data_IF_873661014486
#
_entry.id   IF_873661014486
#
_cell.length_a   1.000
_cell.length_b   1.000
_cell.length_c   1.000
_cell.angle_alpha   90.00
_cell.angle_beta   90.00
_cell.angle_gamma   90.00
#
_symmetry.space_group_name_H-M   'P 1'
#
loop_
_entity.id
_entity.type
_entity.pdbx_description
1 polymer ?
#
# COMPACT_ATOMS: atom_id res chain seq x y z
N UNK A 1 -27.85 -35.40 -12.87
CA UNK A 1 -26.38 -35.56 -12.28
C UNK A 1 -25.82 -35.83 -13.47
N UNK A 2 -24.77 -34.84 -14.19
CA UNK A 2 -23.57 -35.21 -13.37
C UNK A 2 -22.96 -33.50 -12.92
N UNK A 3 -22.49 -33.33 -11.59
CA UNK A 3 -22.01 -32.09 -11.47
C UNK A 3 -20.40 -32.72 -11.87
N UNK A 4 -19.79 -30.92 -12.53
CA UNK A 4 -18.62 -31.43 -12.73
C UNK A 4 -17.70 -30.58 -11.92
N UNK A 5 -17.16 -31.38 -10.41
CA UNK A 5 -16.41 -30.40 -9.58
C UNK A 5 -15.31 -30.16 -10.09
N UNK A 6 -14.78 -29.15 -11.12
CA UNK A 6 -13.31 -28.78 -11.08
C UNK A 6 -12.53 -28.45 -10.32
N UNK A 7 -11.07 -29.10 -9.96
CA UNK A 7 -10.25 -28.95 -9.03
C UNK A 7 -9.87 -28.24 -9.01
N UNK A 8 -8.68 -28.02 -7.43
CA UNK A 8 -8.34 -27.08 -7.03
C UNK A 8 -6.82 -26.34 -7.76
N UNK A 9 -6.47 -27.94 -8.87
CA UNK A 9 -5.38 -27.37 -9.78
C UNK A 9 -5.22 -26.51 -10.59
N UNK A 10 -7.11 -26.58 -11.21
CA UNK A 10 -6.93 -25.35 -12.85
C UNK A 10 -6.58 -24.10 -12.19
N UNK A 11 -7.08 -23.79 -10.86
CA UNK A 11 -7.51 -22.62 -10.16
C UNK A 11 -6.15 -21.82 -10.22
N UNK A 12 -4.88 -22.71 -9.51
CA UNK A 12 -3.56 -22.34 -9.15
C UNK A 12 -3.27 -22.25 -10.62
N UNK A 13 -3.24 -22.06 -11.50
CA UNK A 13 -2.72 -22.05 -13.04
C UNK A 13 -3.31 -20.70 -13.41
N UNK A 14 -4.08 -20.17 -13.40
CA UNK A 14 -5.39 -18.77 -13.33
C UNK A 14 -4.19 -17.94 -13.23
N UNK A 15 -3.87 -18.14 -11.45
CA UNK A 15 -3.18 -16.88 -10.59
C UNK A 15 -1.76 -17.02 -11.35
N UNK A 16 -1.17 -18.24 -11.74
CA UNK A 16 0.17 -18.42 -12.28
C UNK A 16 0.46 -17.60 -13.82
N UNK A 17 -0.58 -17.52 -14.74
CA UNK A 17 -0.89 -16.99 -16.32
C UNK A 17 -1.44 -15.43 -15.72
N UNK A 18 -1.71 -15.16 -14.69
CA UNK A 18 -2.23 -13.66 -14.59
C UNK A 18 -0.84 -12.70 -14.21
N UNK A 19 -0.02 -13.39 -14.08
CA UNK A 19 1.60 -12.92 -13.45
C UNK A 19 2.47 -12.81 -14.70
N UNK A 20 2.72 -13.81 -15.55
CA UNK A 20 3.33 -14.03 -16.84
C UNK A 20 2.84 -12.94 -17.61
N UNK A 21 1.30 -12.69 -17.84
CA UNK A 21 1.22 -11.73 -19.14
C UNK A 21 1.41 -10.58 -19.17
N UNK A 22 1.67 -9.68 -17.91
CA UNK A 22 1.91 -8.33 -17.67
C UNK A 22 2.90 -8.36 -18.32
N UNK A 23 4.15 -9.06 -18.66
CA UNK A 23 5.82 -8.92 -19.05
C UNK A 23 5.74 -8.70 -20.24
N UNK A 24 4.67 -9.01 -21.35
CA UNK A 24 4.68 -9.37 -22.96
C UNK A 24 3.96 -8.13 -23.76
N UNK A 25 3.03 -7.41 -22.91
CA UNK A 25 2.21 -6.53 -23.80
C UNK A 25 2.33 -5.50 -24.32
N UNK A 26 3.67 -4.38 -24.11
CA UNK A 26 4.39 -3.66 -24.47
C UNK A 26 4.85 -3.30 -25.44
N UNK A 27 4.79 -3.12 -26.77
CA UNK A 27 5.04 -2.20 -27.86
C UNK A 27 4.07 -2.63 -29.02
N UNK A 28 3.65 -1.25 -28.78
CA UNK A 28 2.59 -0.94 -29.96
C UNK A 28 1.37 0.43 -29.91
N UNK A 29 1.53 1.15 -30.54
CA UNK A 29 1.35 2.76 -30.64
C UNK A 29 -0.27 2.89 -30.73
N UNK A 30 -0.39 4.46 -29.98
CA UNK A 30 -2.00 5.11 -29.72
C UNK A 30 -2.44 5.15 -30.65
N UNK A 31 -3.77 4.96 -30.22
CA UNK A 31 -4.94 5.36 -31.31
C UNK A 31 -5.74 6.52 -30.22
N UNK A 32 -6.17 7.38 -31.79
CA UNK A 32 -7.16 8.57 -31.27
C UNK A 32 -8.46 8.18 -30.87
N UNK A 33 -9.48 9.29 -30.25
CA UNK A 33 -9.84 9.65 -29.07
C UNK A 33 -11.85 9.34 -30.29
N UNK A 34 -12.17 7.94 -29.51
CA UNK A 34 -13.51 7.76 -30.48
C UNK A 34 -15.11 8.20 -29.36
N UNK A 35 -15.70 8.56 -30.62
CA UNK A 35 -17.02 9.45 -30.09
C UNK A 35 -17.88 8.11 -30.72
N UNK A 36 -18.44 7.68 -29.13
CA UNK A 36 -19.86 7.03 -29.22
C UNK A 36 -21.00 6.85 -30.31
N UNK A 37 -20.56 6.57 -31.42
CA UNK A 37 -21.88 6.72 -32.67
C UNK A 37 -22.41 5.02 -32.37
N UNK A 38 -23.61 4.78 -31.69
CA UNK A 38 -24.45 3.70 -32.07
C UNK A 38 -24.50 3.31 -33.80
N UNK A 39 -23.59 2.31 -33.64
CA UNK A 39 -23.57 1.81 -34.92
C UNK A 39 -24.56 0.53 -34.83
N UNK A 40 -25.76 0.98 -35.78
CA UNK A 40 -26.71 0.09 -36.42
C UNK A 40 -26.52 -0.82 -36.98
N UNK A 41 -25.73 -2.18 -36.82
CA UNK A 41 -24.95 -3.05 -38.04
C UNK A 41 -26.38 -3.75 -38.82
N UNK A 42 -26.63 -3.31 -40.43
CA UNK A 42 -27.19 -4.19 -40.90
C UNK A 42 -26.74 -5.34 -42.13
N UNK A 43 -27.26 -6.82 -41.37
CA UNK A 43 -26.73 -7.88 -42.22
C UNK A 43 -27.88 -8.15 -43.27
N UNK A 44 -26.94 -8.34 -44.27
CA UNK A 44 -28.00 -8.93 -45.43
C UNK A 44 -27.27 -10.47 -45.85
N UNK A 45 -28.43 -10.59 -45.95
CA UNK A 45 -28.20 -12.47 -46.35
C UNK A 45 -29.16 -13.04 -47.67
N UNK A 46 -28.14 -13.56 -48.54
CA UNK A 46 -28.64 -13.63 -49.59
C UNK A 46 -28.57 -15.42 -49.90
N UNK A 47 -29.92 -16.08 -50.06
CA UNK A 47 -30.33 -17.54 -50.26
C UNK A 47 -30.49 -17.46 -51.36
N UNK A 48 -29.60 -18.60 -52.37
CA UNK A 48 -30.28 -18.89 -53.37
C UNK A 48 -30.68 -20.44 -53.55
N UNK A 49 -31.86 -21.36 -53.67
CA UNK A 49 -32.18 -21.89 -54.11
C UNK A 49 -32.59 -22.43 -55.56
N UNK A 50 -32.09 -23.41 -56.27
CA UNK A 50 -32.22 -23.71 -57.88
C UNK A 50 -31.38 -22.07 -58.03
N UNK A 51 -32.69 -21.79 -59.73
CA UNK A 51 -32.43 -20.47 -60.53
C UNK A 51 -32.59 -19.19 -59.27
N UNK A 52 -33.57 -19.71 -58.46
CA UNK A 52 -34.33 -18.65 -57.67
C UNK A 52 -33.71 -18.02 -56.66
N UNK A 53 -32.98 -16.84 -56.38
CA UNK A 53 -32.10 -15.92 -55.65
C UNK A 53 -33.32 -15.01 -54.57
N UNK A 54 -33.20 -14.85 -53.26
CA UNK A 54 -33.80 -13.74 -52.41
C UNK A 54 -32.44 -13.54 -51.41
N UNK A 55 -32.88 -12.14 -51.38
CA UNK A 55 -32.00 -10.97 -50.53
C UNK A 55 -32.47 -10.36 -49.55
N UNK A 56 -32.57 -11.02 -48.13
CA UNK A 56 -33.15 -10.44 -47.00
C UNK A 56 -32.33 -9.25 -45.93
N UNK A 57 -32.71 -8.17 -46.14
CA UNK A 57 -31.91 -6.98 -45.13
C UNK A 57 -32.52 -7.10 -43.56
N UNK A 58 -31.86 -7.00 -42.87
CA UNK A 58 -32.23 -7.32 -41.23
C UNK A 58 -31.80 -6.22 -40.43
N UNK A 59 -32.34 -5.08 -40.20
CA UNK A 59 -32.23 -3.89 -39.66
C UNK A 59 -32.33 -3.92 -38.38
N UNK A 60 -32.71 -4.63 -37.34
CA UNK A 60 -32.80 -4.95 -36.12
C UNK A 60 -32.41 -6.39 -35.64
N UNK A 61 -31.76 -6.11 -34.50
CA UNK A 61 -31.71 -7.26 -33.83
C UNK A 61 -32.27 -8.53 -33.15
N UNK A 62 -32.39 -9.41 -33.39
CA UNK A 62 -33.61 -10.46 -32.50
C UNK A 62 -34.73 -10.64 -33.29
N UNK A 63 -34.69 -10.08 -34.75
CA UNK A 63 -35.81 -10.22 -35.50
C UNK A 63 -35.89 -11.68 -35.99
N UNK A 64 -36.87 -12.39 -35.82
CA UNK A 64 -36.59 -13.52 -36.70
C UNK A 64 -37.71 -13.02 -37.70
N UNK A 65 -36.91 -13.48 -39.15
CA UNK A 65 -37.21 -13.13 -40.51
C UNK A 65 -37.55 -14.76 -41.25
N UNK A 66 -38.71 -15.07 -41.31
CA UNK A 66 -39.00 -16.49 -42.31
C UNK A 66 -39.39 -16.04 -43.88
N UNK A 67 -38.38 -16.96 -44.63
CA UNK A 67 -38.73 -17.07 -45.96
C UNK A 67 -39.26 -18.14 -46.45
N UNK A 68 -39.98 -18.01 -47.35
CA UNK A 68 -40.85 -19.48 -48.18
C UNK A 68 -40.34 -19.11 -49.37
N UNK A 69 -39.37 -20.27 -49.86
CA UNK A 69 -39.01 -20.79 -51.07
C UNK A 69 -40.30 -21.91 -51.57
N UNK A 70 -40.42 -22.19 -53.32
CA UNK A 70 -41.14 -23.54 -53.31
C UNK A 70 -40.04 -24.69 -53.00
N UNK A 71 -40.88 -25.28 -51.80
CA UNK A 71 -39.95 -26.33 -51.62
C UNK A 71 -39.29 -26.74 -50.15
N UNK A 72 -38.53 -25.44 -49.87
CA UNK A 72 -37.94 -25.45 -48.83
C UNK A 72 -38.68 -24.31 -47.83
N UNK A 73 -38.49 -23.94 -46.90
CA UNK A 73 -38.91 -23.39 -45.28
C UNK A 73 -37.47 -22.91 -44.49
N UNK A 74 -36.82 -22.15 -44.77
CA UNK A 74 -35.59 -21.75 -43.97
C UNK A 74 -35.98 -20.95 -42.76
N UNK A 75 -36.03 -20.68 -41.49
CA UNK A 75 -35.91 -19.47 -40.42
C UNK A 75 -34.35 -19.42 -40.13
N UNK A 76 -34.29 -18.28 -40.40
CA UNK A 76 -33.11 -17.42 -39.99
C UNK A 76 -33.26 -16.67 -38.72
N UNK A 77 -32.69 -16.77 -37.77
CA UNK A 77 -32.14 -16.66 -36.37
C UNK A 77 -31.23 -15.38 -36.54
N UNK A 78 -30.95 -14.29 -35.94
CA UNK A 78 -30.06 -13.56 -36.22
C UNK A 78 -29.99 -13.10 -34.62
N UNK A 79 -28.83 -13.83 -34.33
CA UNK A 79 -28.81 -14.02 -32.97
C UNK A 79 -27.60 -12.43 -32.54
N UNK A 80 -28.26 -11.18 -31.93
CA UNK A 80 -27.64 -9.92 -31.16
C UNK A 80 -26.34 -10.62 -30.42
N UNK A 81 -25.32 -11.26 -30.73
CA UNK A 81 -24.04 -10.63 -29.35
C UNK A 81 -24.27 -9.36 -29.26
N UNK A 82 -25.65 -9.28 -27.82
CA UNK A 82 -24.78 -7.80 -27.23
C UNK A 82 -23.79 -7.95 -26.34
N UNK A 83 -22.48 -7.22 -26.87
CA UNK A 83 -21.72 -7.16 -25.58
C UNK A 83 -22.09 -7.46 -23.87
N UNK A 84 -21.40 -8.43 -23.43
CA UNK A 84 -22.10 -8.01 -21.96
C UNK A 84 -21.70 -7.21 -21.07
N UNK A 85 -22.84 -6.51 -20.28
CA UNK A 85 -23.31 -5.71 -19.93
C UNK A 85 -22.07 -5.54 -18.64
N UNK A 86 -21.39 -4.57 -18.63
CA UNK A 86 -20.24 -3.95 -18.28
C UNK A 86 -20.59 -4.31 -16.60
N UNK A 87 -19.70 -5.20 -15.73
CA UNK A 87 -20.44 -5.61 -14.21
C UNK A 87 -18.68 -4.60 -13.87
N UNK A 88 -19.58 -3.18 -13.01
CA UNK A 88 -18.67 -2.18 -11.89
C UNK A 88 -18.66 -2.87 -10.88
N UNK A 89 -17.29 -3.11 -10.26
CA UNK A 89 -17.14 -3.04 -8.29
C UNK A 89 -16.63 -2.00 -8.11
N UNK A 90 -16.88 -1.33 -7.26
CA UNK A 90 -16.01 -0.17 -6.38
C UNK A 90 -15.32 -0.79 -5.43
N UNK A 91 -14.50 0.17 -5.73
CA UNK A 91 -13.01 0.06 -4.09
C UNK A 91 -13.31 1.24 -3.42
N UNK A 92 -13.60 1.24 -2.33
CA UNK A 92 -13.38 2.06 -1.63
C UNK A 92 -11.64 2.95 -1.41
N UNK A 93 -11.43 4.32 -0.95
CA UNK A 93 -10.25 4.96 -1.00
C UNK A 93 -10.29 5.81 0.23
N UNK A 94 -10.52 5.27 1.38
CA UNK A 94 -10.38 6.19 2.87
C UNK A 94 -8.80 6.32 3.06
N UNK A 95 -8.40 7.33 2.50
CA UNK A 95 -6.99 7.85 2.50
C UNK A 95 -6.55 9.36 3.45
N UNK A 96 -5.83 9.60 4.12
CA UNK A 96 -5.07 11.28 4.55
C UNK A 96 -4.59 11.53 3.31
N UNK A 97 -5.46 12.84 2.54
CA UNK A 97 -4.43 13.25 1.35
C UNK A 97 -4.79 14.94 1.90
N UNK A 98 -4.78 15.21 2.76
CA UNK A 98 -4.41 16.40 4.12
C UNK A 98 -3.95 16.05 5.13
N UNK A 99 -4.01 17.35 6.17
CA UNK A 99 -3.62 17.25 7.51
C UNK A 99 -1.85 17.01 7.70
N UNK A 100 -1.55 16.23 8.72
CA UNK A 100 0.14 15.39 8.53
C UNK A 100 0.34 14.93 7.40
N UNK A 101 -0.32 14.65 6.45
CA UNK A 101 -0.73 13.63 5.29
C UNK A 101 -0.39 14.57 4.05
N UNK A 102 -0.54 15.77 3.93
CA UNK A 102 -0.60 16.49 2.69
C UNK A 102 0.34 16.41 1.82
N UNK A 103 1.39 16.10 2.22
CA UNK A 103 2.74 15.74 1.32
C UNK A 103 2.69 14.61 1.09
N UNK A 104 2.65 12.98 1.42
CA UNK A 104 2.78 11.96 1.05
C UNK A 104 1.54 11.43 0.89
N UNK A 105 0.37 11.56 1.47
CA UNK A 105 -0.75 11.01 1.13
C UNK A 105 -1.44 11.17 -0.60
N UNK A 106 -1.05 12.04 -1.21
CA UNK A 106 -1.28 12.37 -2.45
C UNK A 106 -0.50 11.22 -3.30
N UNK A 107 0.47 10.99 -2.71
CA UNK A 107 1.51 10.44 -3.44
C UNK A 107 1.31 8.98 -3.51
N UNK A 108 0.59 8.66 -2.04
CA UNK A 108 -0.15 7.25 -1.98
C UNK A 108 -0.80 6.74 -2.92
N UNK A 109 -1.96 7.61 -2.41
CA UNK A 109 -3.33 7.74 -3.39
C UNK A 109 -3.04 7.31 -4.79
N UNK A 110 -1.70 8.16 -5.41
CA UNK A 110 -1.86 7.81 -6.94
C UNK A 110 -1.35 6.49 -7.45
N UNK A 111 -0.49 5.68 -6.05
CA UNK A 111 -0.45 4.56 -6.49
C UNK A 111 -1.53 3.56 -6.52
N UNK A 112 -2.68 3.88 -5.61
CA UNK A 112 -3.54 3.05 -5.97
C UNK A 112 -4.29 3.69 -7.03
N UNK A 113 -4.34 4.95 -7.46
CA UNK A 113 -5.19 5.31 -8.92
C UNK A 113 -4.45 4.29 -10.04
N UNK A 114 -2.88 3.88 -10.23
CA UNK A 114 -2.16 3.05 -10.86
C UNK A 114 -2.69 1.97 -11.13
N UNK A 115 -2.69 2.03 -9.48
CA UNK A 115 -3.41 -0.02 -9.67
C UNK A 115 -4.53 -0.33 -10.31
N UNK A 116 -5.30 0.40 -9.97
CA UNK A 116 -6.81 0.21 -10.87
C UNK A 116 -6.72 0.77 -12.29
N UNK A 117 -6.13 1.67 -12.90
CA UNK A 117 -5.74 1.33 -14.21
C UNK A 117 -5.22 0.43 -14.93
N UNK A 118 -4.53 -0.29 -14.49
CA UNK A 118 -3.37 -1.73 -14.66
C UNK A 118 -4.46 -2.96 -14.57
N UNK A 119 -4.84 -3.07 -13.10
CA UNK A 119 -6.21 -3.86 -13.20
C UNK A 119 -7.54 -3.71 -14.52
N UNK A 120 -7.77 -2.61 -14.68
CA UNK A 120 -8.76 -2.64 -15.73
C UNK A 120 -8.19 -2.51 -16.91
N UNK A 121 -7.21 -2.34 -17.31
CA UNK A 121 -6.08 -2.34 -18.48
C UNK A 121 -6.01 -3.80 -19.10
N UNK A 122 -5.94 -4.51 -18.05
CA UNK A 122 -5.32 -6.04 -17.62
C UNK A 122 -7.10 -6.82 -18.19
N UNK A 123 -8.09 -6.45 -17.69
CA UNK A 123 -9.68 -7.14 -17.57
C UNK A 123 -9.83 -7.00 -18.90
N UNK A 124 -9.86 -5.60 -19.46
CA UNK A 124 -10.31 -5.10 -20.86
C UNK A 124 -8.88 -6.12 -21.67
N UNK A 125 -7.98 -6.82 -22.05
CA UNK A 125 -7.10 -7.20 -22.65
C UNK A 125 -7.54 -8.57 -22.85
N UNK A 126 -8.13 -9.11 -21.84
CA UNK A 126 -8.77 -10.85 -21.32
C UNK A 126 -10.03 -10.49 -21.87
N UNK A 127 -10.82 -9.76 -22.41
CA UNK A 127 -12.17 -9.58 -23.04
C UNK A 127 -13.32 -9.66 -21.87
N UNK A 128 -12.92 -9.51 -20.69
CA UNK A 128 -13.42 -9.54 -19.23
C UNK A 128 -14.55 -8.35 -19.16
N UNK A 129 -16.00 -8.70 -19.18
CA UNK A 129 -16.91 -7.74 -18.83
C UNK A 129 -16.76 -6.59 -17.74
N UNK A 130 -15.32 -7.14 -16.76
CA UNK A 130 -15.54 -6.38 -15.05
C UNK A 130 -14.64 -5.38 -15.33
N UNK A 131 -15.23 -4.41 -14.66
CA UNK A 131 -14.07 -3.19 -14.21
C UNK A 131 -14.12 -2.41 -12.74
N UNK A 132 -13.26 -2.28 -12.27
CA UNK A 132 -12.95 -1.48 -11.01
C UNK A 132 -13.18 -0.08 -11.30
N UNK A 133 -14.07 0.81 -10.12
CA UNK A 133 -13.77 1.88 -9.75
C UNK A 133 -13.73 2.41 -8.77
N UNK A 134 -12.60 3.30 -8.81
CA UNK A 134 -11.68 3.97 -7.73
C UNK A 134 -13.18 5.07 -7.07
N UNK A 135 -12.73 5.63 -5.53
CA UNK A 135 -13.65 5.69 -4.79
C UNK A 135 -13.14 6.48 -3.66
N UNK A 136 -13.12 7.79 -3.74
CA UNK A 136 -12.17 8.07 -2.38
C UNK A 136 -12.57 9.31 -1.67
N UNK A 137 -12.18 9.16 -0.41
CA UNK A 137 -12.59 10.92 0.19
C UNK A 137 -11.66 10.61 1.08
N UNK A 138 -11.47 11.77 2.19
CA UNK A 138 -10.29 12.54 2.52
C UNK A 138 -10.40 12.18 4.39
N UNK A 139 -9.37 11.60 5.03
CA UNK A 139 -9.95 10.85 6.58
C UNK A 139 -9.31 12.00 7.02
N UNK A 140 -8.35 12.81 6.57
CA UNK A 140 -7.46 13.71 7.13
C UNK A 140 -6.28 13.80 8.19
N UNK A 141 -6.09 12.12 8.12
CA UNK A 141 -5.21 11.45 9.31
C UNK A 141 -5.93 11.41 10.48
N UNK A 142 -6.90 11.80 11.14
CA UNK A 142 -7.93 11.55 11.81
C UNK A 142 -8.82 10.56 12.03
N UNK A 143 -8.89 9.61 13.49
CA UNK A 143 -9.92 8.67 13.76
C UNK A 143 -11.50 8.62 13.26
N UNK A 144 -11.81 10.26 13.97
CA UNK A 144 -13.24 11.11 13.59
C UNK A 144 -13.34 10.87 12.35
N UNK A 145 -12.67 11.51 11.53
CA UNK A 145 -13.21 11.69 10.09
C UNK A 145 -12.70 10.50 9.20
N UNK A 146 -12.31 9.42 9.91
CA UNK A 146 -11.97 7.88 9.10
C UNK A 146 -13.56 7.32 9.40
N UNK A 147 -13.67 7.08 10.61
CA UNK A 147 -15.05 6.93 10.83
C UNK A 147 -16.17 7.50 9.90
N UNK A 148 -16.23 9.50 9.66
CA UNK A 148 -17.05 9.42 9.48
C UNK A 148 -17.24 8.96 7.10
N UNK A 149 -16.00 9.09 6.76
CA UNK A 149 -15.72 8.40 5.91
C UNK A 149 -15.90 7.10 5.46
N UNK A 150 -16.29 6.27 6.37
CA UNK A 150 -15.89 4.79 6.35
C UNK A 150 -17.79 4.25 6.43
N UNK A 151 -17.97 4.76 6.64
CA UNK A 151 -20.05 4.98 7.44
C UNK A 151 -20.18 6.07 5.95
N UNK A 152 -19.70 6.78 5.42
CA UNK A 152 -20.27 7.35 3.96
C UNK A 152 -20.13 5.90 3.24
N UNK A 153 -18.82 5.67 2.58
CA UNK A 153 -18.95 4.62 1.85
C UNK A 153 -20.01 3.31 2.06
N UNK A 154 -20.06 3.15 3.35
CA UNK A 154 -20.53 2.04 3.45
C UNK A 154 -22.02 2.22 3.59
N UNK A 155 -22.38 3.48 3.46
CA UNK A 155 -23.74 3.72 2.92
C UNK A 155 -24.12 3.66 1.60
N UNK A 156 -23.59 4.43 1.25
CA UNK A 156 -23.01 3.62 -0.65
C UNK A 156 -22.98 2.54 -1.16
N UNK A 157 -23.04 1.61 -0.23
CA UNK A 157 -23.16 0.31 -0.43
C UNK A 157 -21.00 -0.20 -0.58
N UNK A 158 -20.53 0.53 -0.39
CA UNK A 158 -19.14 0.07 -0.34
C UNK A 158 -18.57 -1.22 0.73
N UNK A 159 -18.29 -2.11 0.48
CA UNK A 159 -17.50 -3.15 1.53
C UNK A 159 -16.58 -3.56 1.43
N UNK A 160 -15.41 -2.98 0.44
CA UNK A 160 -13.61 -3.33 0.29
C UNK A 160 -13.49 -1.46 0.25
N UNK A 161 -12.23 -1.39 1.47
CA UNK A 161 -11.93 -0.30 1.41
C UNK A 161 -10.33 -0.34 1.38
N UNK A 162 -9.93 0.33 0.97
CA UNK A 162 -8.22 0.27 0.82
C UNK A 162 -7.99 2.08 1.40
N UNK A 163 -7.13 1.53 3.15
CA UNK A 163 -6.97 2.46 3.94
C UNK A 163 -7.95 2.60 4.95
N UNK A 164 -7.59 3.43 5.92
CA UNK A 164 -7.00 4.33 6.59
C UNK A 164 -5.98 3.98 6.70
N UNK A 165 -5.02 5.23 6.22
CA UNK A 165 -3.39 5.31 6.36
C UNK A 165 -2.57 5.05 7.75
N UNK A 166 -2.96 5.99 8.77
CA UNK A 166 -2.19 5.72 10.14
C UNK A 166 -3.02 4.76 11.46
N UNK A 167 -2.34 4.05 11.98
CA UNK A 167 -2.49 3.25 13.13
C UNK A 167 -3.44 3.69 13.98
N UNK A 168 -3.79 5.09 14.56
CA UNK A 168 -4.61 5.34 15.16
C UNK A 168 -6.05 5.69 13.92
N UNK A 169 -6.01 5.62 12.87
CA UNK A 169 -7.42 6.04 12.29
C UNK A 169 -8.15 4.34 12.03
N UNK A 170 -7.30 3.43 11.67
CA UNK A 170 -7.95 2.00 11.86
C UNK A 170 -8.49 1.78 13.05
N UNK A 171 -7.59 1.87 13.69
CA UNK A 171 -7.97 1.67 15.60
C UNK A 171 -9.57 2.03 15.78
N UNK A 172 -9.74 3.61 15.29
CA UNK A 172 -11.11 4.38 15.29
C UNK A 172 -12.15 3.50 14.46
N UNK A 173 -11.59 2.87 13.44
CA UNK A 173 -12.63 2.13 12.61
C UNK A 173 -13.36 0.55 12.52
N UNK A 174 -12.33 0.27 13.58
CA UNK A 174 -12.00 -1.26 13.41
C UNK A 174 -13.88 -1.92 13.71
N UNK A 175 -13.73 -1.17 15.26
CA UNK A 175 -15.35 -2.04 15.71
C UNK A 175 -16.24 -2.00 14.59
N UNK A 176 -16.15 -0.60 13.73
CA UNK A 176 -17.69 -0.31 12.63
C UNK A 176 -17.14 -1.58 11.81
N UNK A 177 -15.86 -1.37 10.96
CA UNK A 177 -15.86 -2.16 10.21
C UNK A 177 -16.30 -3.37 10.58
N UNK A 178 -15.91 -4.52 11.44
CA UNK A 178 -15.83 -5.79 11.84
C UNK A 178 -17.58 -5.94 11.99
N UNK A 179 -18.50 -5.21 13.01
CA UNK A 179 -19.81 -5.25 12.90
C UNK A 179 -20.66 -5.12 11.69
N UNK A 180 -20.01 -4.26 11.09
CA UNK A 180 -20.69 -4.23 9.47
C UNK A 180 -19.95 -4.88 8.18
N UNK A 181 -18.76 -6.72 8.40
CA UNK A 181 -18.54 -6.73 7.75
C UNK A 181 -17.69 -5.51 6.56
N UNK A 182 -16.93 -5.04 6.74
CA UNK A 182 -16.30 -4.23 5.66
C UNK A 182 -14.84 -4.22 5.64
N UNK A 183 -14.44 -4.87 4.93
CA UNK A 183 -13.46 -5.50 5.06
C UNK A 183 -12.46 -3.83 4.43
N UNK A 184 -11.01 -3.89 5.57
CA UNK A 184 -10.10 -2.87 5.22
C UNK A 184 -8.82 -3.31 5.11
N UNK A 185 -8.20 -2.83 4.03
CA UNK A 185 -7.29 -2.86 3.33
C UNK A 185 -6.17 -1.96 3.64
N UNK A 186 -5.29 -1.99 4.83
CA UNK A 186 -4.13 -0.80 5.06
C UNK A 186 -3.11 -0.93 4.60
N UNK A 187 -2.66 -0.12 3.59
CA UNK A 187 -1.26 -0.09 3.42
C UNK A 187 -0.39 0.70 4.39
N UNK A 188 -0.36 1.16 5.62
CA UNK A 188 0.56 1.58 6.29
C UNK A 188 0.20 1.53 7.70
N UNK A 189 -0.84 1.13 8.34
CA UNK A 189 -0.77 0.85 9.56
C UNK A 189 0.43 -0.07 10.22
N UNK A 190 0.84 -0.18 10.86
CA UNK A 190 2.04 -0.68 11.02
C UNK A 190 2.01 -1.35 12.63
N UNK A 191 1.01 -0.69 14.07
CA UNK A 191 1.01 -0.92 14.96
C UNK A 191 0.86 -2.07 15.06
N UNK A 192 1.16 -2.70 16.72
CA UNK A 192 0.79 -4.33 16.55
C UNK A 192 0.00 -4.25 17.49
N UNK A 193 -0.28 -3.26 18.14
CA UNK A 193 -1.98 -2.98 18.83
C UNK A 193 -3.04 -3.52 18.13
N UNK A 194 -3.09 -3.66 16.53
CA UNK A 194 -3.80 -3.56 15.83
C UNK A 194 -4.19 -5.01 15.47
N UNK A 195 -3.44 -6.40 15.87
CA UNK A 195 -3.15 -7.42 15.65
C UNK A 195 -4.91 -8.11 16.34
N UNK A 196 -5.54 -8.50 15.26
CA UNK A 196 -7.16 -8.92 15.89
C UNK A 196 -7.32 -10.62 14.87
N UNK A 197 -7.27 -11.65 15.37
CA UNK A 197 -8.11 -12.72 14.59
C UNK A 197 -9.02 -12.94 14.57
N UNK A 198 -9.44 -13.13 12.87
CA UNK A 198 -10.39 -13.40 12.05
C UNK A 198 -11.22 -11.67 12.25
N UNK A 199 -11.04 -10.89 12.31
CA UNK A 199 -11.29 -9.43 11.98
C UNK A 199 -11.66 -9.34 10.75
N UNK A 200 -11.95 -7.61 9.91
CA UNK A 200 -12.04 -7.79 8.92
C UNK A 200 -11.08 -6.50 8.29
N UNK A 201 -9.95 -6.31 9.32
CA UNK A 201 -8.74 -5.67 8.80
C UNK A 201 -7.48 -6.55 8.31
N UNK A 202 -7.01 -6.33 7.09
CA UNK A 202 -5.89 -6.28 6.45
C UNK A 202 -5.02 -5.56 6.42
N UNK A 203 -3.20 -6.01 6.98
CA UNK A 203 -2.74 -4.83 6.67
C UNK A 203 -1.09 -5.61 6.01
N UNK A 204 -1.26 -4.82 4.50
CA UNK A 204 0.10 -5.52 3.05
C UNK A 204 1.24 -4.67 4.12
N UNK A 205 1.34 -3.37 4.78
CA UNK A 205 2.54 -3.07 5.53
C UNK A 205 2.79 -4.21 6.65
N UNK A 206 3.98 -4.63 6.73
CA UNK A 206 4.65 -5.24 7.99
C UNK A 206 4.33 -4.66 9.44
N UNK A 207 4.08 -5.51 10.34
CA UNK A 207 3.77 -5.08 11.38
C UNK A 207 5.23 -4.52 12.49
N UNK A 208 4.76 -3.60 13.11
CA UNK A 208 6.13 -2.45 13.79
C UNK A 208 6.79 -3.68 14.86
N UNK A 209 6.82 -5.27 14.83
CA UNK A 209 7.01 -6.14 15.53
C UNK A 209 8.40 -6.66 14.96
N UNK A 210 8.56 -6.38 12.96
CA UNK A 210 9.59 -6.44 12.55
C UNK A 210 10.83 -5.54 12.62
N UNK A 211 9.65 -4.13 12.49
CA UNK A 211 10.93 -3.31 12.68
C UNK A 211 11.50 -3.01 14.36
N UNK A 212 10.83 -2.83 14.95
CA UNK A 212 11.82 -3.14 16.30
C UNK A 212 12.76 -4.34 16.55
N UNK A 213 11.98 -5.40 15.96
CA UNK A 213 13.51 -6.13 15.92
C UNK A 213 14.68 -6.27 15.29
N UNK A 214 14.65 -5.31 13.52
CA UNK A 214 15.40 -5.02 12.92
C UNK A 214 16.09 -3.66 13.83
N UNK A 215 15.23 -2.85 13.97
CA UNK A 215 16.22 -1.60 14.60
C UNK A 215 17.00 -1.49 16.38
N UNK A 216 16.17 -2.84 16.74
CA UNK A 216 17.20 -3.45 18.33
C UNK A 216 18.58 -4.11 17.44
N UNK A 217 18.39 -4.88 16.64
CA UNK A 217 19.69 -5.69 15.90
C UNK A 217 20.83 -4.72 15.61
N UNK A 218 19.85 -3.83 14.96
CA UNK A 218 21.18 -2.83 14.32
C UNK A 218 21.58 -2.13 15.59
N UNK A 219 20.92 -1.39 16.10
CA UNK A 219 21.39 -0.46 17.75
C UNK A 219 22.77 -1.38 18.10
N UNK A 220 22.37 -2.61 18.46
CA UNK A 220 23.00 -3.75 18.84
C UNK A 220 24.31 -3.84 18.69
N UNK A 221 24.38 -4.41 16.95
CA UNK A 221 25.29 -4.29 16.17
C UNK A 221 26.39 -3.07 16.27
N UNK A 222 25.77 -2.03 16.72
CA UNK A 222 26.56 -0.95 16.61
C UNK A 222 27.27 -0.49 18.07
N UNK A 223 26.85 -1.27 18.80
CA UNK A 223 27.46 -0.92 20.51
C UNK A 223 26.38 -0.09 21.07
N UNK A 224 25.21 -0.43 20.73
CA UNK A 224 24.45 0.79 21.50
C UNK A 224 23.95 -0.39 22.60
N UNK A 225 24.03 0.02 24.15
CA UNK A 225 23.55 -0.61 25.34
C UNK A 225 22.27 0.22 25.89
N UNK A 226 22.25 1.75 25.60
CA UNK A 226 21.57 2.53 26.40
C UNK A 226 20.10 3.16 25.16
N UNK A 227 19.18 3.34 25.62
CA UNK A 227 18.19 4.35 24.42
C UNK A 227 17.08 5.24 25.23
N UNK A 228 17.37 6.63 24.88
CA UNK A 228 16.04 7.44 25.17
C UNK A 228 15.06 7.17 23.67
N UNK A 229 13.99 7.08 24.36
CA UNK A 229 12.93 6.87 23.24
C UNK A 229 11.86 8.52 23.33
N UNK A 230 11.84 8.89 22.04
CA UNK A 230 10.81 9.79 22.31
C UNK A 230 9.48 9.14 21.32
N UNK A 231 8.25 8.88 21.71
CA UNK A 231 7.58 9.03 20.91
C UNK A 231 6.36 9.45 20.66
N UNK A 232 5.47 9.74 19.50
CA UNK A 232 4.03 10.52 19.56
C UNK A 232 2.94 9.47 20.61
N UNK A 233 2.79 10.10 21.13
CA UNK A 233 1.25 9.49 21.91
C UNK A 233 0.12 9.09 21.68
N UNK A 234 0.37 8.39 19.89
CA UNK A 234 -0.87 7.73 19.73
C UNK A 234 -0.40 6.06 19.31
N UNK A 235 -1.02 5.25 18.53
CA UNK A 235 -1.51 3.61 18.50
C UNK A 235 -0.17 3.35 18.12
N UNK A 236 0.52 4.76 17.21
CA UNK A 236 1.73 3.98 16.33
C UNK A 236 3.03 4.10 17.48
N UNK A 237 2.86 5.24 17.56
CA UNK A 237 3.96 5.89 18.65
C UNK A 237 4.36 4.85 20.06
N UNK A 238 3.14 4.23 20.20
CA UNK A 238 3.45 3.40 21.74
C UNK A 238 3.15 1.92 21.10
N UNK A 239 2.81 1.76 20.16
CA UNK A 239 3.01 -0.08 19.76
C UNK A 239 4.39 -0.14 19.39
N UNK A 240 4.94 0.63 18.40
CA UNK A 240 6.75 0.80 18.06
C UNK A 240 7.42 0.60 19.07
N UNK A 241 7.23 1.70 20.35
CA UNK A 241 8.31 2.21 21.77
C UNK A 241 7.66 0.46 22.41
N UNK A 242 6.59 0.07 22.66
CA UNK A 242 6.66 -1.19 23.86
C UNK A 242 7.56 -2.27 22.63
N UNK A 243 7.23 -2.83 21.33
CA UNK A 243 7.47 -3.75 20.93
C UNK A 243 9.26 -3.58 20.61
N UNK A 244 9.81 -1.95 20.23
CA UNK A 244 11.14 -2.08 20.80
C UNK A 244 11.91 -1.87 22.26
N UNK A 245 11.48 -1.73 23.20
CA UNK A 245 11.47 -1.78 24.69
C UNK A 245 11.65 -3.30 25.13
N UNK A 246 10.72 -4.25 24.29
CA UNK A 246 10.25 -5.68 24.60
C UNK A 246 11.83 -6.46 24.09
N UNK A 247 11.54 -6.10 22.57
CA UNK A 247 13.02 -6.64 21.75
C UNK A 247 14.25 -6.48 23.01
N UNK A 248 14.58 -4.80 23.03
CA UNK A 248 15.72 -4.53 23.41
C UNK A 248 16.46 -5.10 24.56
N UNK A 249 15.42 -5.16 25.75
CA UNK A 249 15.46 -5.68 26.86
C UNK A 249 16.36 -6.74 26.84
N UNK A 250 14.78 -7.77 26.29
CA UNK A 250 15.25 -9.40 26.52
C UNK A 250 15.86 -9.75 25.54
N UNK A 251 16.57 -8.89 24.35
CA UNK A 251 17.28 -10.14 23.74
C UNK A 251 18.76 -9.19 23.26
N UNK A 252 18.57 -8.19 23.58
CA UNK A 252 20.11 -7.54 23.98
C UNK A 252 20.75 -6.83 25.30
N UNK A 253 19.88 -7.53 26.63
CA UNK A 253 19.91 -6.78 27.97
C UNK A 253 20.26 -5.07 27.92
N UNK A 254 19.51 -4.50 26.74
CA UNK A 254 19.65 -2.91 27.02
C UNK A 254 18.66 -2.23 27.74
N UNK A 255 19.13 -1.19 27.88
CA UNK A 255 18.43 -0.47 29.06
C UNK A 255 18.03 0.87 28.31
N UNK A 256 16.12 1.45 28.60
CA UNK A 256 15.37 1.81 27.92
C UNK A 256 15.02 3.16 28.66
N UNK A 257 15.17 4.45 28.39
CA UNK A 257 13.76 5.49 28.90
C UNK A 257 12.93 5.56 28.38
N UNK A 258 11.59 5.91 28.59
CA UNK A 258 10.36 6.54 27.32
C UNK A 258 9.99 7.90 27.79
N UNK A 259 9.56 8.50 26.66
CA UNK A 259 8.94 9.90 26.89
C UNK A 259 8.40 9.39 25.50
N UNK A 260 6.72 9.90 26.02
CA UNK A 260 5.40 9.55 24.94
C UNK A 260 4.93 11.18 24.93
N UNK A 261 4.81 11.84 23.89
CA UNK A 261 4.78 13.37 23.59
C UNK A 261 3.08 13.09 22.84
N UNK A 262 2.28 14.41 23.56
CA UNK A 262 1.28 14.68 22.67
C UNK A 262 1.43 15.02 21.49
N UNK A 263 0.30 14.43 20.17
CA UNK A 263 0.17 15.13 19.57
C UNK A 263 -1.37 15.83 19.65
N UNK A 264 -1.92 16.84 17.98
CA UNK A 264 -0.65 17.60 17.39
C UNK A 264 -0.42 18.30 18.49
N UNK A 265 0.97 19.38 18.78
CA UNK A 265 1.12 20.88 19.08
C UNK A 265 2.03 21.66 18.33
N UNK A 266 2.40 22.76 18.43
CA UNK A 266 2.53 23.42 18.03
C UNK A 266 4.18 23.40 18.34
N UNK A 267 4.48 22.96 19.25
CA UNK A 267 6.21 23.30 19.74
C UNK A 267 6.47 21.90 20.49
N UNK A 268 7.58 21.80 20.45
CA UNK A 268 7.96 20.28 21.00
C UNK A 268 9.59 21.01 22.18
N UNK A 269 9.93 21.90 21.75
CA UNK A 269 11.19 22.17 22.91
C UNK A 269 11.01 21.61 24.48
N UNK A 270 10.12 21.38 25.17
CA UNK A 270 9.97 20.69 26.34
C UNK A 270 10.11 20.03 26.14
N UNK A 271 9.81 18.53 25.41
CA UNK A 271 9.77 17.45 25.19
C UNK A 271 11.43 16.83 25.31
N UNK A 272 11.95 17.93 24.28
CA UNK A 272 12.91 18.08 23.89
C UNK A 272 14.51 18.61 24.79
N UNK A 273 14.01 19.47 25.68
CA UNK A 273 14.89 19.20 27.08
C UNK A 273 14.62 17.76 28.34
N UNK A 274 13.36 17.41 27.58
CA UNK A 274 13.14 16.23 28.70
C UNK A 274 14.08 14.73 28.19
N UNK A 275 13.66 14.65 26.73
CA UNK A 275 15.04 13.88 25.93
C UNK A 275 16.47 13.86 26.80
N UNK A 276 16.69 15.36 26.40
CA UNK A 276 18.12 15.76 27.15
C UNK A 276 18.64 15.22 28.10
N UNK A 277 17.26 15.74 29.29
CA UNK A 277 17.33 14.84 30.40
C UNK A 277 17.80 13.86 30.77
N UNK A 278 17.20 12.57 29.97
CA UNK A 278 17.06 10.87 30.03
C UNK A 278 17.97 10.69 29.40
N UNK A 279 18.83 11.75 28.18
CA UNK A 279 20.44 11.25 27.35
C UNK A 279 21.55 11.40 28.48
N UNK A 280 21.44 12.57 29.41
CA UNK A 280 22.41 12.46 30.52
C UNK A 280 22.05 11.96 31.59
N UNK A 281 21.00 11.04 32.11
CA UNK A 281 20.81 10.03 32.67
C UNK A 281 21.66 8.85 32.37
N UNK A 282 20.95 8.42 31.70
CA UNK A 282 21.91 7.38 30.74
C UNK A 282 23.12 7.33 30.52
N UNK A 283 24.08 8.64 30.51
CA UNK A 283 25.03 8.94 30.50
C UNK A 283 25.55 9.08 28.76
N UNK A 284 25.65 9.91 28.19
CA UNK A 284 26.34 10.68 26.97
C UNK A 284 27.24 10.15 26.42
N UNK A 285 27.36 8.82 26.13
CA UNK A 285 28.40 7.93 25.89
C UNK A 285 28.47 7.42 23.94
N UNK A 286 29.36 6.59 23.69
CA UNK A 286 29.08 6.18 22.58
C UNK A 286 27.77 5.00 22.34
N UNK A 287 27.59 4.41 23.73
CA UNK A 287 26.87 3.11 24.31
C UNK A 287 25.35 3.79 24.09
N UNK A 288 24.47 4.97 23.81
CA UNK A 288 23.43 5.42 24.47
C UNK A 288 23.82 6.11 23.19
N UNK A 289 22.17 6.07 22.73
CA UNK A 289 21.20 6.65 21.77
C UNK A 289 20.19 7.13 21.81
N UNK A 290 19.78 8.22 21.23
CA UNK A 290 18.15 8.34 20.77
C UNK A 290 17.33 7.57 19.93
N UNK A 291 15.97 6.95 20.27
CA UNK A 291 15.41 6.35 18.96
C UNK A 291 14.10 7.69 19.03
N UNK A 292 13.94 7.89 17.98
CA UNK A 292 12.73 9.10 17.70
C UNK A 292 11.84 8.44 16.61
N UNK A 293 10.46 8.51 17.26
CA UNK A 293 9.38 7.87 16.47
C UNK A 293 8.34 8.93 16.13
N UNK A 294 8.13 9.61 14.99
CA UNK A 294 7.50 10.75 14.94
C UNK A 294 6.71 11.07 13.63
N UNK A 295 6.43 11.81 13.03
CA UNK A 295 5.66 12.06 11.79
C UNK A 295 6.42 13.31 11.62
N UNK A 296 6.50 13.56 10.18
CA UNK A 296 7.53 14.25 9.37
C UNK A 296 7.35 15.82 10.18
N UNK A 297 6.27 16.60 10.37
CA UNK A 297 6.40 17.96 10.36
C UNK A 297 6.65 17.84 12.38
N UNK A 298 6.16 17.18 13.04
CA UNK A 298 6.64 16.58 14.36
C UNK A 298 8.23 16.86 14.23
N UNK A 299 8.49 15.53 13.66
CA UNK A 299 9.99 15.25 14.06
C UNK A 299 10.94 16.48 13.07
N UNK A 300 10.38 17.34 12.05
CA UNK A 300 11.29 18.36 11.91
C UNK A 300 11.56 19.46 13.38
N UNK A 301 10.09 19.35 13.59
CA UNK A 301 10.19 20.41 14.77
C UNK A 301 10.70 19.95 16.15
N UNK A 302 11.28 19.13 16.46
CA UNK A 302 11.63 18.09 17.23
C UNK A 302 13.19 17.82 17.24
N UNK A 303 13.84 17.71 15.75
CA UNK A 303 15.02 17.82 15.67
C UNK A 303 15.61 19.41 15.29
N UNK A 304 14.89 20.11 14.89
CA UNK A 304 14.74 21.89 15.31
C UNK A 304 15.43 22.13 16.72
N UNK A 305 15.09 21.75 17.48
CA UNK A 305 15.21 21.80 18.83
C UNK A 305 16.38 20.98 19.34
N UNK A 306 16.65 19.72 19.19
CA UNK A 306 17.69 19.01 19.13
C UNK A 306 18.72 19.70 18.60
N UNK A 307 19.18 19.31 17.75
CA UNK A 307 20.37 20.61 16.89
C UNK A 307 20.85 21.43 18.08
N UNK A 308 19.91 21.92 18.76
CA UNK A 308 20.62 23.10 19.78
C UNK A 308 21.22 22.60 21.12
N UNK A 309 21.12 21.46 21.41
CA UNK A 309 21.10 20.90 22.92
C UNK A 309 22.89 20.25 22.68
N UNK A 310 23.73 20.44 23.29
CA UNK A 310 24.50 19.67 23.31
C UNK A 310 24.89 18.18 23.96
N UNK A 311 23.78 17.94 24.40
CA UNK A 311 24.29 16.56 24.85
C UNK A 311 23.63 15.61 23.90
N UNK A 312 22.49 16.25 23.06
CA UNK A 312 21.69 15.62 22.24
C UNK A 312 22.45 15.09 21.34
N UNK A 313 23.22 16.04 20.84
CA UNK A 313 24.39 16.25 19.24
C UNK A 313 25.67 15.32 19.53
N UNK A 314 26.09 14.38 20.54
CA UNK A 314 26.97 13.83 21.38
C UNK A 314 26.77 12.24 20.77
N UNK A 315 25.46 11.68 20.91
CA UNK A 315 24.82 10.16 20.77
C UNK A 315 24.28 10.22 19.14
N UNK A 316 24.05 8.94 19.02
CA UNK A 316 23.63 8.60 18.06
C UNK A 316 22.06 8.75 17.30
N UNK A 317 21.77 9.05 16.43
CA UNK A 317 20.26 8.90 16.76
C UNK A 317 19.98 8.01 15.59
N UNK A 318 18.40 7.22 16.18
CA UNK A 318 17.58 6.27 15.35
C UNK A 318 16.20 7.01 15.30
N UNK A 319 15.98 6.64 13.74
CA UNK A 319 14.68 6.80 13.74
C UNK A 319 13.66 6.07 13.42
N UNK A 320 12.28 5.77 13.44
CA UNK A 320 11.52 5.48 12.46
C UNK A 320 11.52 5.46 11.25
N UNK A 321 10.59 4.63 10.81
CA UNK A 321 10.86 4.45 8.59
C UNK A 321 10.11 5.71 8.32
N UNK A 322 9.44 6.84 9.42
CA UNK A 322 8.67 8.24 8.43
C UNK A 322 9.86 8.92 8.21
N UNK A 323 10.97 8.77 9.36
CA UNK A 323 12.50 10.06 9.00
C UNK A 323 12.79 10.24 7.82
N UNK A 324 12.61 8.26 7.12
CA UNK A 324 13.17 8.60 5.59
C UNK A 324 12.55 9.54 4.49
N UNK A 325 12.82 10.96 4.59
CA UNK A 325 11.84 11.73 4.06
C UNK A 325 12.30 12.51 3.10
N UNK A 326 12.99 12.86 1.95
CA UNK A 326 14.18 13.42 1.05
C UNK A 326 13.26 14.84 1.18
N UNK A 327 11.59 15.35 0.60
CA UNK A 327 11.20 16.31 0.93
C UNK A 327 11.41 16.81 2.37
N UNK A 328 11.47 16.23 3.06
CA UNK A 328 10.91 17.01 4.24
C UNK A 328 12.37 17.50 5.01
N UNK A 329 13.48 16.21 4.88
CA UNK A 329 14.98 16.09 5.71
C UNK A 329 16.02 16.20 4.77
N UNK A 330 15.94 16.51 3.77
CA UNK A 330 17.07 16.85 3.05
C UNK A 330 17.15 18.84 2.73
N UNK A 331 18.24 19.34 2.24
CA UNK A 331 17.92 20.72 2.16
C UNK A 331 17.70 20.82 0.58
N UNK A 332 17.60 22.37 0.61
CA UNK A 332 17.08 22.67 -1.23
C UNK A 332 18.04 22.36 -2.14
N UNK A 333 17.70 21.58 -2.95
CA UNK A 333 16.20 21.57 -3.91
C UNK A 333 15.61 20.41 -3.52
N UNK A 334 16.12 19.01 -2.82
CA UNK A 334 16.10 18.03 -2.50
C UNK A 334 14.45 18.29 -1.66
N UNK A 335 14.64 18.75 -0.23
CA UNK A 335 13.26 19.07 0.49
C UNK A 335 14.03 20.57 0.78
N UNK A 336 13.16 20.36 2.17
CA UNK A 336 12.98 21.77 2.97
C UNK A 336 13.51 22.06 4.28
N UNK A 337 14.67 21.11 4.61
CA UNK A 337 15.32 20.82 6.19
C UNK A 337 16.40 22.03 5.93
N UNK A 338 16.57 22.97 6.69
CA UNK A 338 18.04 24.21 7.01
C UNK A 338 18.94 23.09 6.96
N UNK A 339 19.89 24.24 6.50
CA UNK A 339 21.16 23.44 6.66
C UNK A 339 21.81 22.84 8.07
N UNK A 340 21.39 23.55 9.01
CA UNK A 340 21.94 23.66 10.38
C UNK A 340 21.27 21.98 10.88
N UNK A 341 19.77 21.59 10.35
CA UNK A 341 19.18 20.48 10.58
C UNK A 341 19.65 19.77 10.01
N UNK A 342 19.90 19.60 8.31
CA UNK A 342 20.72 18.44 7.95
C UNK A 342 22.14 18.21 7.78
N UNK A 343 23.04 19.29 8.92
CA UNK A 343 24.03 19.05 9.46
C UNK A 343 23.98 18.08 10.44
N UNK A 344 23.27 18.67 11.57
CA UNK A 344 22.21 18.26 12.83
C UNK A 344 22.34 15.94 12.51
N UNK A 345 21.90 15.74 11.52
CA UNK A 345 21.37 15.06 10.93
C UNK A 345 22.58 13.77 10.52
N UNK A 346 23.52 14.82 9.94
CA UNK A 346 24.27 13.87 9.38
C UNK A 346 25.53 13.65 10.30
N UNK A 347 25.46 14.57 11.32
CA UNK A 347 26.51 14.28 12.63
C UNK A 347 26.27 13.53 13.53
N UNK A 348 24.90 13.47 13.97
CA UNK A 348 24.37 11.96 14.37
C UNK A 348 24.21 11.16 14.00
N UNK A 349 24.70 10.88 12.52
CA UNK A 349 24.29 9.89 11.62
C UNK A 349 22.79 8.93 12.17
N UNK A 350 22.02 9.79 11.88
CA UNK A 350 20.41 8.92 11.83
C UNK A 350 20.19 8.05 10.85
N UNK A 351 19.91 7.26 11.89
CA UNK A 351 19.40 5.93 11.01
C UNK A 351 18.80 5.16 11.41
N UNK A 352 18.16 4.79 10.58
CA UNK A 352 16.59 3.91 10.56
C UNK A 352 16.48 2.63 9.53
N UNK A 353 15.36 1.81 9.39
CA UNK A 353 14.92 0.81 8.69
C UNK A 353 13.27 1.36 8.03
N UNK A 354 13.35 0.53 7.11
CA UNK A 354 11.89 0.54 6.08
C UNK A 354 12.10 -0.67 5.57
N UNK A 355 10.47 -1.16 5.56
CA UNK A 355 9.93 -2.62 5.19
C UNK A 355 10.63 -2.65 3.78
N UNK A 356 11.86 -3.08 3.20
CA UNK A 356 12.27 -3.53 1.42
C UNK A 356 10.96 -4.02 0.39
N UNK A 357 10.34 -3.04 -0.14
CA UNK A 357 9.86 -3.52 -1.56
C UNK A 357 11.18 -3.81 -2.50
N UNK A 358 11.76 -3.93 -2.64
CA UNK A 358 13.48 -3.89 -3.60
C UNK A 358 13.93 -5.33 -3.83
N UNK A 359 12.93 -6.18 -3.25
CA UNK A 359 13.40 -8.09 -3.53
C UNK A 359 12.12 -8.56 -4.77
N UNK A 360 11.85 -7.63 -5.16
CA UNK A 360 10.49 -7.72 -5.79
C UNK A 360 11.10 -7.26 -7.66
N UNK A 361 10.83 -7.86 -8.40
CA UNK A 361 11.11 -7.48 -10.16
C UNK A 361 10.01 -6.95 -10.49
N UNK A 362 8.95 -6.81 -9.80
CA UNK A 362 7.86 -6.23 -10.63
C UNK A 362 7.92 -4.46 -9.79
N UNK A 363 9.17 -4.22 -8.86
CA UNK A 363 9.16 -2.91 -8.43
C UNK A 363 9.74 -1.64 -9.26
N UNK A 364 10.74 -2.27 -10.17
CA UNK A 364 11.18 -0.99 -11.55
C UNK A 364 10.61 -0.99 -11.89
N UNK A 365 9.54 -1.94 -12.51
CA UNK A 365 8.28 -1.78 -14.27
C UNK A 365 7.52 -0.71 -13.16
N UNK A 366 6.92 -0.96 -12.06
CA UNK A 366 5.81 0.06 -11.30
C UNK A 366 6.48 1.61 -10.89
N UNK A 367 7.68 1.51 -10.29
CA UNK A 367 8.70 2.71 -10.40
C UNK A 367 9.06 3.92 -11.63
N UNK A 368 8.67 3.14 -13.20
CA UNK A 368 9.24 3.70 -14.17
C UNK A 368 7.42 3.84 -14.75
N UNK A 369 6.39 3.10 -14.34
CA UNK A 369 4.96 3.82 -14.63
C UNK A 369 4.79 4.82 -14.19
N UNK A 370 5.07 4.72 -13.03
CA UNK A 370 4.40 5.93 -11.29
C UNK A 370 5.01 7.32 -11.95
N UNK A 371 6.44 6.87 -12.51
CA UNK A 371 7.61 8.28 -13.09
C UNK A 371 6.93 8.58 -13.71
N UNK A 372 6.34 8.12 -15.18
CA UNK A 372 5.26 8.31 -16.45
C UNK A 372 4.32 8.89 -16.61
N UNK A 373 3.43 8.27 -15.36
CA UNK A 373 2.00 8.56 -15.29
C UNK A 373 2.07 9.97 -14.69
N UNK A 374 3.02 10.48 -13.14
CA UNK A 374 2.87 11.59 -11.91
C UNK A 374 4.06 12.28 -11.83
N UNK A 375 5.08 12.49 -12.77
CA UNK A 375 6.45 13.27 -13.08
C UNK A 375 6.93 13.36 -12.10
N UNK A 376 7.06 12.42 -11.42
CA UNK A 376 7.37 12.26 -9.37
C UNK A 376 7.68 10.58 -9.32
N UNK A 377 8.93 10.62 -8.06
CA UNK A 377 8.88 9.20 -7.45
C UNK A 377 8.14 9.02 -6.98
N UNK A 378 7.95 7.53 -6.72
CA UNK A 378 6.59 7.31 -5.31
C UNK A 378 7.29 6.90 -3.99
N UNK A 379 6.49 7.45 -3.24
CA UNK A 379 6.25 6.80 -1.83
C UNK A 379 7.05 5.74 -1.31
N UNK A 380 7.63 5.08 -0.27
CA UNK A 380 7.20 4.05 -0.36
C UNK A 380 6.18 3.14 -0.20
N UNK A 381 5.57 3.84 0.38
CA UNK A 381 3.66 3.72 1.19
C UNK A 381 3.36 3.56 -0.35
N UNK A 382 3.79 4.16 -1.34
CA UNK A 382 3.25 3.78 -2.49
C UNK A 382 2.67 2.58 -3.12
N UNK A 383 3.76 2.00 -2.70
CA UNK A 383 4.11 0.58 -3.64
C UNK A 383 2.91 -0.41 -3.05
N UNK A 384 2.87 -0.53 -1.58
CA UNK A 384 1.89 -0.69 -0.48
C UNK A 384 0.81 -0.50 -0.95
N UNK A 385 0.06 0.64 -1.12
CA UNK A 385 -0.85 0.78 -1.56
C UNK A 385 -1.57 0.57 -3.01
N UNK A 386 -0.67 0.24 -4.25
CA UNK A 386 -0.81 -0.40 -5.11
C UNK A 386 -0.97 -1.77 -5.43
N UNK A 387 -0.56 -2.72 -3.71
CA UNK A 387 -0.51 -4.30 -3.69
C UNK A 387 -1.67 -3.95 -3.18
N UNK A 388 -2.14 -3.09 -2.23
CA UNK A 388 -3.35 -2.92 -1.29
C UNK A 388 -4.83 -3.28 -2.77
N UNK A 389 -4.57 -2.51 -3.28
CA UNK A 389 -5.75 -2.67 -4.64
C UNK A 389 -5.62 -3.65 -5.35
N UNK A 390 -4.66 -4.50 -5.42
CA UNK A 390 -4.72 -5.42 -6.44
C UNK A 390 -4.53 -6.60 -5.54
N UNK A 391 -4.74 -7.21 -4.43
CA UNK A 391 -4.91 -8.03 -2.98
C UNK A 391 -6.73 -7.49 -3.29
N UNK A 392 -7.57 -6.08 -2.97
CA UNK A 392 -8.95 -6.27 -2.88
C UNK A 392 -9.59 -6.79 -4.50
N UNK A 393 -9.30 -6.12 -5.64
CA UNK A 393 -9.78 -6.38 -6.63
C UNK A 393 -9.50 -8.19 -7.02
N UNK A 394 -8.48 -8.83 -6.71
CA UNK A 394 -8.14 -10.35 -6.93
C UNK A 394 -9.24 -10.91 -6.00
N UNK A 395 -9.55 -10.62 -4.93
CA UNK A 395 -9.79 -11.60 -3.95
C UNK A 395 -11.72 -10.91 -4.24
N UNK A 396 -11.98 -9.89 -4.81
CA UNK A 396 -13.23 -9.64 -5.10
C UNK A 396 -13.51 -10.41 -6.19
N UNK A 397 -12.53 -10.60 -7.34
CA UNK A 397 -12.71 -11.87 -8.27
C UNK A 397 -12.68 -13.20 -8.31
N UNK A 398 -11.60 -13.48 -7.34
CA UNK A 398 -11.50 -15.14 -6.25
C UNK A 398 -13.22 -15.66 -5.65
N UNK A 399 -13.71 -14.76 -5.23
CA UNK A 399 -14.81 -14.26 -4.07
C UNK A 399 -15.89 -14.80 -5.04
N UNK A 400 -16.18 -14.00 -6.34
CA UNK A 400 -17.47 -14.29 -7.41
C UNK A 400 -18.40 -13.16 -6.47
N UNK A 401 -18.00 -12.83 -5.53
CA UNK A 401 -19.19 -11.85 -4.68
C UNK A 401 -18.54 -10.68 -4.47
N UNK A 402 -19.64 -9.55 -4.45
CA UNK A 402 -19.36 -8.45 -3.78
C UNK A 402 -19.79 -8.01 -2.37
N UNK A 403 -19.00 -8.48 -1.67
CA UNK A 403 -19.77 -8.83 -0.44
C UNK A 403 -18.53 -9.28 0.77
N UNK A 404 -18.72 -8.49 2.26
CA UNK A 404 -17.31 -8.51 2.79
C UNK A 404 -16.98 -9.75 3.57
N UNK A 405 -17.37 -10.47 3.53
CA UNK A 405 -17.27 -11.95 4.62
C UNK A 405 -16.43 -13.02 3.32
N UNK A 406 -17.59 -12.85 2.31
CA UNK A 406 -16.64 -13.57 1.17
C UNK A 406 -15.54 -13.14 0.68
N UNK A 407 -15.09 -11.06 0.72
CA UNK A 407 -13.75 -11.02 0.05
C UNK A 407 -12.97 -11.47 1.34
N UNK A 408 -13.11 -11.13 2.72
CA UNK A 408 -12.53 -11.54 3.86
C UNK A 408 -11.96 -13.03 3.72
N UNK A 409 -12.72 -13.92 3.38
CA UNK A 409 -12.17 -15.17 3.47
C UNK A 409 -10.92 -15.93 2.31
N UNK A 410 -11.76 -14.71 1.06
CA UNK A 410 -10.55 -14.61 0.19
C UNK A 410 -9.06 -14.24 0.31
N UNK A 411 -9.07 -13.10 0.87
CA UNK A 411 -8.11 -12.76 1.01
C UNK A 411 -6.55 -13.19 1.65
N UNK A 412 -6.81 -14.13 2.62
CA UNK A 412 -5.44 -15.01 2.69
C UNK A 412 -4.97 -15.89 1.52
N UNK A 413 -6.02 -16.67 1.01
CA UNK A 413 -5.95 -17.57 -0.33
C UNK A 413 -5.22 -16.88 -1.05
N UNK A 414 -5.83 -15.57 -1.39
CA UNK A 414 -5.23 -14.42 -2.46
C UNK A 414 -3.94 -14.19 -2.29
N UNK A 415 -3.30 -13.79 -1.13
CA UNK A 415 -2.15 -13.19 -0.56
C UNK A 415 -1.30 -14.44 -0.41
N UNK A 416 -1.72 -15.44 -0.49
CA UNK A 416 -0.80 -16.48 -0.23
C UNK A 416 0.08 -16.97 -2.16
N UNK A 417 -0.96 -16.61 -2.73
CA UNK A 417 -0.72 -16.61 -4.24
C UNK A 417 -0.21 -15.04 -4.70
N UNK A 418 0.54 -14.32 -4.50
CA UNK A 418 0.29 -13.01 -4.31
C UNK A 418 1.49 -12.49 -4.71
N UNK A 419 2.00 -11.91 -5.79
CA UNK A 419 3.31 -11.31 -5.55
C UNK A 419 3.45 -10.06 -6.33
N UNK A 420 3.79 -9.40 -5.24
CA UNK A 420 3.18 -8.04 -5.96
C UNK A 420 4.61 -7.20 -5.85
N UNK A 421 4.60 -5.71 -5.61
CA UNK A 421 5.68 -4.95 -6.02
C UNK A 421 6.74 -4.69 -5.15
N UNK A 422 5.82 -4.90 -3.75
CA UNK A 422 6.34 -5.33 -2.40
C UNK A 422 6.48 -6.64 -1.87
N UNK A 423 6.82 -8.03 -3.10
CA UNK A 423 6.90 -8.83 -2.37
C UNK A 423 5.67 -9.49 -2.38
N UNK A 424 5.98 -11.15 -1.57
CA UNK A 424 5.01 -12.15 -1.19
C UNK A 424 4.00 -11.27 -0.51
N UNK A 425 3.00 -11.62 -0.47
CA UNK A 425 1.91 -10.81 0.62
C UNK A 425 1.12 -11.82 1.08
N UNK A 426 1.45 -12.87 1.75
CA UNK A 426 1.33 -13.76 3.10
C UNK A 426 0.91 -12.98 4.08
N UNK A 427 -0.47 -13.84 4.69
CA UNK A 427 -1.21 -13.04 5.94
C UNK A 427 -0.74 -14.32 6.75
N UNK A 428 -0.98 -13.56 8.06
CA UNK A 428 -0.68 -14.34 9.19
C UNK A 428 -2.06 -14.63 9.68
N UNK A 429 -2.47 -15.20 11.12
CA UNK A 429 -3.91 -15.58 11.25
C UNK A 429 -4.85 -14.12 11.69
N UNK A 430 -3.87 -12.74 12.27
CA UNK A 430 -4.47 -11.49 12.51
C UNK A 430 -4.76 -10.41 10.92
N UNK A 431 -4.82 -11.20 9.87
CA UNK A 431 -4.59 -10.61 8.75
C UNK A 431 -3.28 -9.56 8.32
N UNK A 432 -2.03 -9.37 9.12
CA UNK A 432 -1.61 -8.85 8.89
C UNK A 432 0.03 -9.64 7.99
N UNK A 433 0.47 -8.68 7.17
CA UNK A 433 1.70 -9.08 6.35
C UNK A 433 2.69 -10.02 7.59
N UNK A 434 3.05 -11.58 6.76
CA UNK A 434 3.63 -12.04 7.64
C UNK A 434 5.44 -11.77 7.69
N UNK A 435 5.66 -11.08 6.91
CA UNK A 435 7.18 -10.76 7.40
C UNK A 435 7.19 -9.75 5.73
N UNK A 436 8.46 -9.50 6.04
CA UNK A 436 9.62 -8.53 4.76
C UNK A 436 10.97 -8.18 5.36
N UNK A 437 11.32 -8.39 4.25
CA UNK A 437 12.96 -7.84 4.44
C UNK A 437 12.65 -6.47 4.87
N UNK A 438 13.70 -5.98 5.57
CA UNK A 438 13.95 -4.31 5.81
C UNK A 438 15.34 -3.50 5.55
N UNK A 439 15.25 -2.70 4.59
CA UNK A 439 16.27 -1.68 4.62
C UNK A 439 16.76 -1.16 5.24
N UNK A 440 18.34 -1.07 5.75
CA UNK A 440 18.93 0.16 6.61
C UNK A 440 19.59 0.86 6.06
N UNK A 441 19.11 2.10 6.45
CA UNK A 441 19.44 3.75 6.01
C UNK A 441 20.34 4.70 6.67
N UNK A 442 21.15 5.37 6.28
CA UNK A 442 21.50 6.57 7.06
C UNK A 442 21.47 7.67 6.10
N UNK A 443 21.29 8.76 7.19
CA UNK A 443 21.51 9.93 6.94
C UNK A 443 23.00 10.57 6.89
N UNK A 444 23.54 10.89 5.38
CA UNK A 444 24.96 11.41 5.42
C UNK A 444 24.86 12.54 4.48
N UNK A 445 26.32 12.82 4.99
CA UNK A 445 26.74 13.84 3.55
C UNK A 445 28.20 13.68 3.16
N UNK A 446 28.34 13.27 2.00
CA UNK A 446 29.88 12.62 1.16
C UNK A 446 30.36 13.76 0.67
N UNK A 447 30.33 15.18 1.63
CA UNK A 447 31.59 16.52 1.38
C UNK A 447 30.74 17.14 -0.40
N UNK A 448 29.70 17.04 -0.89
CA UNK A 448 29.28 17.50 -1.62
C UNK A 448 27.50 17.60 -1.45
N UNK A 449 27.17 16.44 -1.37
CA UNK A 449 25.21 16.56 -1.31
C UNK A 449 25.14 15.91 0.20
N UNK A 450 23.69 16.01 0.45
CA UNK A 450 22.84 15.28 1.82
C UNK A 450 22.64 14.26 1.45
N UNK A 451 22.42 12.69 1.56
CA UNK A 451 21.54 11.36 1.34
C UNK A 451 21.08 11.03 2.47
N UNK A 452 19.97 10.02 2.06
CA UNK A 452 19.85 9.04 2.81
C UNK A 452 20.41 7.54 2.17
N UNK A 453 21.75 6.89 2.54
CA UNK A 453 22.54 6.09 1.93
C UNK A 453 21.43 4.55 2.13
N UNK A 454 21.19 3.97 1.65
CA UNK A 454 21.01 2.26 2.06
C UNK A 454 22.68 1.74 2.57
N UNK A 455 22.72 1.26 3.74
CA UNK A 455 23.52 0.70 4.59
C UNK A 455 23.97 -0.64 4.46
N UNK A 456 23.01 -1.28 4.42
CA UNK A 456 22.50 -2.55 4.38
C UNK A 456 20.88 -2.97 4.46
N UNK A 457 20.77 -4.12 4.46
CA UNK A 457 19.50 -5.20 4.46
C UNK A 457 19.54 -6.55 5.45
N UNK A 458 17.35 -6.25 6.17
CA UNK A 458 17.72 -7.54 6.99
C UNK A 458 16.93 -8.11 6.31
N UNK A 459 17.42 -9.62 6.20
CA UNK A 459 16.02 -10.55 5.65
C UNK A 459 15.05 -11.52 6.16
N UNK A 460 13.88 -11.64 5.92
CA UNK A 460 13.27 -12.56 6.84
C UNK A 460 13.22 -13.72 6.06
N UNK A 461 12.97 -14.91 6.25
CA UNK A 461 12.90 -15.02 7.69
C UNK A 461 13.98 -15.72 8.43
N UNK A 462 15.27 -15.26 7.70
CA UNK A 462 16.49 -15.62 8.13
C UNK A 462 17.00 -14.67 9.42
N UNK A 463 16.66 -14.06 9.58
CA UNK A 463 16.85 -12.88 10.77
C UNK A 463 18.39 -12.15 10.58
N UNK A 464 19.19 -12.28 9.44
CA UNK A 464 20.57 -11.72 9.38
C UNK A 464 20.50 -10.28 8.51
N UNK A 465 22.07 -9.69 9.25
CA UNK A 465 21.78 -8.58 8.36
C UNK A 465 22.77 -8.30 7.30
N UNK A 466 22.72 -7.78 6.11
CA UNK A 466 23.91 -7.50 5.42
C UNK A 466 24.21 -6.23 5.26
N UNK A 467 25.78 -5.82 5.88
CA UNK A 467 25.82 -4.62 5.44
C UNK A 467 26.54 -4.49 3.92
N UNK A 468 25.80 -3.60 3.07
CA UNK A 468 26.42 -3.10 2.08
C UNK A 468 28.16 -2.25 2.35
N UNK A 469 29.37 -2.52 1.62
CA UNK A 469 30.17 -2.85 1.76
C UNK A 469 30.71 -1.12 1.04
#
# INVERSE_FOLDING_TARGET
>A
MTQVVKSPITIGLIILLLVLAGVAGLLATRPPQQITTTKIETTTITLSVGETTRTITVTAPGAVSTVTMPGVVSTITVIETRPPAQIEYVIGFAMAVSGPYAVDGPVRRDGGILAIEHINKYLESIGSPIRFRFVHDDTKGAAADALKVIQSMYAAGIKVIVGPFASGEVRGVMDFANTNKIVIISPSSTSPLLAVPGDYIFRTVPTDLFQAEVIAKVMSDQGVKKVAVMARGDDYGKGLTDAFEKVFTQKYNGRVLKLIYTVPQPDYASEVARLSSMVAELGADASTAVFIIAFEDDGLNIIGHARLDPVLSRVRWFGSETLRRPAAYLPEPDGKASKDVADFLAKVKLTGVFASPRGSPLASVFEQEYIARFGRSPSPYAYFTYDSVWLAALAILFSGKYDGEAVAKALPVVGGHFIGVTGYKIFDENGDAAGADYTIWQYTFDGTRYNFEDIGVWRYPAGVTEYYK
#
